data_IF_139809087336
#
_entry.id   IF_139809087336
#
_cell.length_a   1.000
_cell.length_b   1.000
_cell.length_c   1.000
_cell.angle_alpha   90.00
_cell.angle_beta   90.00
_cell.angle_gamma   90.00
#
_symmetry.space_group_name_H-M   'P 1'
#
loop_
_entity.id
_entity.type
_entity.pdbx_description
1 polymer ?
#
# COMPACT_ATOMS: atom_id res chain seq x y z
N UNK A 1 -6.53 -2.94 9.76
CA UNK A 1 -4.88 -3.45 8.79
C UNK A 1 -4.36 -2.13 9.09
N UNK A 2 -2.87 -1.93 9.17
CA UNK A 2 -1.98 -0.91 9.40
C UNK A 2 -1.32 -1.16 8.22
N UNK A 3 -0.83 0.11 7.54
CA UNK A 3 -0.08 0.34 6.47
C UNK A 3 1.06 1.44 6.59
N UNK A 4 2.06 1.37 6.17
CA UNK A 4 3.28 2.66 6.39
C UNK A 4 2.96 3.19 4.95
N UNK A 5 3.11 4.51 5.10
CA UNK A 5 3.31 5.20 3.62
C UNK A 5 4.00 6.58 3.34
N UNK A 6 4.96 6.88 2.80
CA UNK A 6 5.69 8.72 2.89
C UNK A 6 4.31 9.34 2.79
N UNK A 7 3.17 9.22 2.29
CA UNK A 7 2.04 10.26 2.37
C UNK A 7 0.63 9.35 2.33
N UNK A 8 -0.26 10.27 2.50
CA UNK A 8 -1.67 9.19 2.79
C UNK A 8 -2.01 8.86 1.33
N UNK A 9 -2.01 8.69 0.76
CA UNK A 9 -2.42 8.10 -0.91
C UNK A 9 -1.76 7.14 -0.71
N UNK A 10 -0.15 6.63 -0.59
CA UNK A 10 0.03 5.55 -0.28
C UNK A 10 -0.41 4.83 0.59
N UNK A 11 -0.19 5.49 1.85
CA UNK A 11 -0.81 4.66 2.76
C UNK A 11 -2.03 4.17 2.70
N UNK A 12 -3.30 5.23 2.42
CA UNK A 12 -4.59 4.53 1.84
C UNK A 12 -4.72 3.09 0.90
N UNK A 13 -4.05 3.35 -0.24
CA UNK A 13 -3.46 2.06 -1.27
C UNK A 13 -3.32 1.16 -0.67
N UNK A 14 -2.26 1.08 0.40
CA UNK A 14 -1.81 -0.03 0.57
C UNK A 14 -2.63 -0.89 1.56
N UNK A 15 -3.12 -0.21 2.65
CA UNK A 15 -4.32 -0.72 3.68
C UNK A 15 -5.52 -1.29 2.97
N UNK A 16 -5.94 -0.91 1.77
CA UNK A 16 -6.60 -1.73 0.92
C UNK A 16 -6.47 -2.56 0.44
N UNK A 17 -5.08 -2.81 0.20
CA UNK A 17 -4.49 -4.13 -0.38
C UNK A 17 -4.39 -5.26 0.66
N UNK A 18 -4.00 -4.85 1.50
CA UNK A 18 -3.87 -5.41 3.57
C UNK A 18 -4.36 -6.06 3.57
N UNK A 19 -6.09 -5.53 3.17
CA UNK A 19 -7.20 -6.33 3.88
C UNK A 19 -7.48 -7.49 2.93
N UNK A 20 -6.90 -8.15 1.94
CA UNK A 20 -6.41 -9.17 1.73
C UNK A 20 -8.03 -9.99 1.01
N UNK A 21 -9.13 -8.78 0.91
CA UNK A 21 -10.62 -8.95 0.15
C UNK A 21 -10.22 -8.99 -1.23
N UNK A 22 -9.08 -9.37 -2.01
CA UNK A 22 -9.03 -8.66 -3.42
C UNK A 22 -9.10 -7.60 -4.41
N UNK A 23 -8.62 -6.48 -3.16
CA UNK A 23 -8.73 -5.10 -3.77
C UNK A 23 -7.34 -4.96 -4.25
N UNK A 24 -7.06 -3.91 -5.07
CA UNK A 24 -5.74 -3.77 -5.57
C UNK A 24 -5.20 -2.13 -5.54
N UNK A 25 -6.39 -1.70 -4.57
CA UNK A 25 -6.05 0.05 -3.68
C UNK A 25 -7.74 0.36 -3.77
N UNK A 26 -7.68 1.60 -4.33
CA UNK A 26 -9.36 2.11 -4.16
C UNK A 26 -10.21 1.47 -5.43
N UNK A 27 -10.24 0.58 -5.63
CA UNK A 27 -10.51 0.19 -6.75
C UNK A 27 -12.27 -0.14 -6.39
N UNK A 28 -12.80 -0.11 -7.51
CA UNK A 28 -14.55 0.19 -8.08
C UNK A 28 -14.97 -1.26 -7.56
N UNK A 29 -15.94 -1.31 -7.02
CA UNK A 29 -16.37 -2.38 -6.58
C UNK A 29 -17.58 -2.61 -6.23
N UNK A 30 -18.84 -1.07 -6.95
CA UNK A 30 -19.82 -0.76 -6.67
C UNK A 30 -20.39 -0.45 -8.00
N UNK A 31 -21.49 -1.71 -8.69
CA UNK A 31 -22.06 -1.55 -9.61
C UNK A 31 -23.58 -0.37 -9.68
N UNK A 32 -23.15 0.56 -8.39
CA UNK A 32 -24.35 1.62 -8.29
C UNK A 32 -24.80 2.45 -9.34
N UNK A 33 -26.00 3.19 -9.27
CA UNK A 33 -26.17 4.47 -9.74
C UNK A 33 -26.13 5.21 -9.04
N UNK A 34 -25.80 6.74 -9.59
CA UNK A 34 -25.31 8.05 -8.72
C UNK A 34 -26.59 8.09 -7.77
N UNK A 35 -27.80 8.00 -7.90
CA UNK A 35 -28.42 8.30 -6.81
C UNK A 35 -28.71 7.19 -5.78
N UNK A 36 -28.07 5.75 -5.99
CA UNK A 36 -27.63 5.00 -4.92
C UNK A 36 -26.71 5.39 -4.15
N UNK A 37 -25.20 5.56 -4.37
CA UNK A 37 -23.86 6.16 -3.96
C UNK A 37 -24.59 7.37 -3.10
N UNK A 38 -25.28 8.33 -3.48
CA UNK A 38 -25.27 9.55 -2.47
C UNK A 38 -26.42 9.16 -1.55
N UNK A 39 -27.49 8.07 -1.73
CA UNK A 39 -28.10 7.75 -0.77
C UNK A 39 -27.08 6.81 0.84
N UNK A 40 -26.24 6.15 0.13
CA UNK A 40 -25.70 5.21 0.69
C UNK A 40 -24.23 6.16 1.62
N UNK A 41 -23.87 7.25 0.82
CA UNK A 41 -22.75 8.15 1.68
C UNK A 41 -23.45 8.32 3.17
N UNK A 42 -24.43 8.91 3.22
CA UNK A 42 -24.77 9.22 4.30
C UNK A 42 -25.09 8.54 5.53
N UNK A 43 -24.72 6.68 5.55
CA UNK A 43 -24.67 5.76 5.98
C UNK A 43 -23.40 5.85 6.37
N UNK A 44 -23.04 4.97 7.71
CA UNK A 44 -21.86 4.69 8.29
C UNK A 44 -22.07 2.84 7.83
N UNK A 45 -21.03 2.90 6.98
CA UNK A 45 -20.80 1.68 6.18
C UNK A 45 -19.46 1.08 6.02
N UNK A 46 -19.03 0.11 6.62
CA UNK A 46 -17.65 -0.17 6.07
C UNK A 46 -16.80 -0.08 5.01
N UNK A 47 -17.16 -0.21 3.59
CA UNK A 47 -16.55 0.56 2.33
C UNK A 47 -16.50 2.25 1.99
N UNK A 48 -17.02 2.87 2.78
CA UNK A 48 -17.27 4.35 2.73
C UNK A 48 -16.46 5.01 2.08
N UNK A 49 -14.94 4.47 2.33
CA UNK A 49 -13.74 5.39 1.89
C UNK A 49 -13.74 5.05 0.08
N UNK A 50 -14.37 3.57 -0.32
CA UNK A 50 -14.56 3.41 -1.41
C UNK A 50 -15.58 3.50 -2.67
N UNK A 51 -16.68 4.15 -1.65
CA UNK A 51 -18.12 4.81 -2.16
C UNK A 51 -17.67 6.46 -2.29
N UNK A 52 -16.61 6.70 -1.96
CA UNK A 52 -16.84 8.37 -2.03
C UNK A 52 -15.65 8.50 -3.18
N UNK A 53 -14.63 7.49 -3.53
CA UNK A 53 -14.11 7.21 -4.54
C UNK A 53 -14.66 6.84 -5.56
N UNK A 54 -15.61 6.17 -5.59
CA UNK A 54 -17.05 5.90 -6.76
C UNK A 54 -17.95 7.27 -6.80
N UNK A 55 -17.94 8.12 -5.79
CA UNK A 55 -18.74 9.31 -6.04
C UNK A 55 -17.96 10.58 -6.99
N UNK A 56 -16.89 10.37 -6.93
CA UNK A 56 -16.23 11.33 -7.88
C UNK A 56 -15.66 10.65 -8.74
N UNK A 57 -15.73 9.43 -9.13
CA UNK A 57 -15.98 8.54 -10.59
C UNK A 57 -17.14 9.01 -11.57
N UNK A 58 -17.77 9.36 -10.74
CA UNK A 58 -19.36 9.47 -11.10
C UNK A 58 -19.54 11.03 -11.36
N UNK A 59 -18.42 11.93 -10.95
CA UNK A 59 -18.24 13.26 -11.37
C UNK A 59 -19.40 14.13 -10.31
N UNK A 60 -19.95 13.57 -8.78
CA UNK A 60 -20.24 13.91 -7.86
C UNK A 60 -19.88 15.45 -7.04
N UNK A 61 -20.53 16.08 -7.25
CA UNK A 61 -19.37 17.56 -6.80
C UNK A 61 -19.33 17.49 -5.48
N UNK A 62 -17.67 18.07 -4.84
CA UNK A 62 -17.04 17.67 -4.10
C UNK A 62 -17.81 18.35 -2.71
N UNK A 63 -18.44 19.50 -2.57
CA UNK A 63 -19.24 19.90 -1.57
C UNK A 63 -20.72 19.11 -1.15
N UNK A 64 -21.18 18.39 -1.82
CA UNK A 64 -22.48 17.32 -1.81
C UNK A 64 -21.66 16.10 -1.16
N UNK A 65 -20.73 15.37 -1.72
CA UNK A 65 -19.70 14.60 -1.26
C UNK A 65 -19.45 15.04 0.24
N UNK A 66 -18.67 15.65 0.64
CA UNK A 66 -18.63 16.36 2.01
C UNK A 66 -19.71 16.56 3.03
N UNK A 67 -20.79 16.84 2.47
CA UNK A 67 -22.25 17.24 3.42
C UNK A 67 -22.56 16.06 3.38
N UNK A 68 -22.70 14.84 2.67
CA UNK A 68 -23.23 13.54 2.54
C UNK A 68 -22.40 12.72 3.74
N UNK A 69 -21.39 12.39 3.52
CA UNK A 69 -20.59 11.63 4.07
C UNK A 69 -19.83 12.27 5.38
N UNK A 70 -19.46 13.51 5.24
CA UNK A 70 -19.30 13.74 7.00
C UNK A 70 -17.75 14.31 7.07
N UNK A 71 -17.18 13.86 6.03
CA UNK A 71 -15.35 13.49 5.85
C UNK A 71 -14.52 14.75 5.96
N UNK A 72 -13.72 14.99 6.70
CA UNK A 72 -13.41 16.09 6.67
C UNK A 72 -12.33 16.55 5.02
N UNK A 73 -12.64 17.61 4.68
CA UNK A 73 -12.05 17.99 3.41
C UNK A 73 -10.69 17.92 3.12
N UNK A 74 -9.75 17.51 3.64
CA UNK A 74 -8.21 17.51 3.36
C UNK A 74 -8.62 15.55 2.91
N UNK A 75 -9.23 14.88 3.55
CA UNK A 75 -9.42 13.45 2.99
C UNK A 75 -9.66 13.24 1.83
N UNK A 76 -10.88 13.91 1.43
CA UNK A 76 -11.70 13.82 0.45
C UNK A 76 -10.69 14.42 -0.46
N UNK A 77 -10.45 15.33 -0.59
CA UNK A 77 -9.16 16.16 -1.64
C UNK A 77 -8.23 15.16 -1.65
N UNK A 78 -7.42 14.14 -1.03
CA UNK A 78 -6.59 13.25 -1.20
C UNK A 78 -6.99 11.99 -1.74
N UNK A 79 -8.05 11.84 -1.42
CA UNK A 79 -9.17 10.64 -2.37
C UNK A 79 -9.46 11.11 -3.72
N UNK A 80 -9.95 12.55 -4.64
CA UNK A 80 -10.30 12.93 -5.34
C UNK A 80 -8.94 12.87 -6.35
N UNK A 81 -8.30 13.47 -5.46
CA UNK A 81 -6.41 13.57 -6.78
C UNK A 81 -5.97 12.27 -7.26
N UNK A 82 -6.64 11.38 -6.52
CA UNK A 82 -6.07 9.77 -6.50
C UNK A 82 -6.95 9.28 -7.70
N UNK A 83 -8.35 9.49 -7.74
CA UNK A 83 -9.23 9.38 -9.09
C UNK A 83 -8.69 10.12 -10.08
N UNK A 84 -8.67 11.26 -9.72
CA UNK A 84 -8.06 11.70 -11.01
C UNK A 84 -7.18 11.35 -11.47
N UNK A 85 -5.98 10.63 -11.05
CA UNK A 85 -4.86 10.06 -11.37
C UNK A 85 -5.25 8.87 -12.09
N UNK A 86 -6.52 8.22 -11.72
CA UNK A 86 -6.84 6.70 -11.96
C UNK A 86 -7.60 7.05 -13.78
N UNK A 87 -7.95 8.52 -14.06
CA UNK A 87 -8.77 9.21 -15.03
C UNK A 87 -7.73 9.82 -16.50
N UNK A 88 -6.69 10.09 -15.74
CA UNK A 88 -5.61 10.09 -16.64
C UNK A 88 -4.53 8.81 -16.89
N UNK A 89 -4.38 7.74 -16.51
CA UNK A 89 -4.04 6.68 -16.67
C UNK A 89 -5.14 5.92 -17.52
N UNK A 90 -6.20 5.99 -17.86
CA UNK A 90 -7.18 5.25 -18.37
C UNK A 90 -6.84 6.16 -20.07
N UNK A 91 -6.73 7.59 -19.71
CA UNK A 91 -6.97 8.04 -21.05
C UNK A 91 -5.56 8.25 -21.74
N UNK A 92 -4.64 7.76 -20.90
CA UNK A 92 -3.14 8.19 -21.69
C UNK A 92 -2.67 6.89 -21.54
N UNK A 93 -2.90 5.79 -21.04
CA UNK A 93 -2.16 4.43 -20.49
C UNK A 93 -0.94 4.58 -19.63
N UNK A 94 -0.34 3.77 -19.51
CA UNK A 94 1.23 3.24 -18.88
C UNK A 94 2.06 4.51 -19.20
N UNK A 95 2.57 5.72 -17.92
CA UNK A 95 3.41 6.02 -17.89
C UNK A 95 4.84 5.71 -19.19
N UNK A 96 5.56 6.78 -19.68
CA UNK A 96 6.93 6.45 -20.46
C UNK A 96 8.08 7.12 -20.06
N UNK A 97 8.10 7.93 -18.72
CA UNK A 97 9.76 8.16 -18.49
C UNK A 97 9.38 7.50 -16.81
N UNK A 98 10.49 7.69 -16.43
CA UNK A 98 10.81 7.44 -15.11
C UNK A 98 10.21 8.65 -14.26
N UNK A 99 10.21 9.65 -14.48
CA UNK A 99 9.58 10.83 -13.63
C UNK A 99 8.03 10.08 -13.15
N UNK A 100 7.42 9.83 -14.35
CA UNK A 100 5.84 9.95 -14.18
C UNK A 100 5.39 8.59 -13.52
N UNK A 101 6.37 7.33 -14.07
CA UNK A 101 6.23 6.03 -13.43
C UNK A 101 6.44 6.47 -11.75
N UNK A 102 7.53 6.26 -11.55
CA UNK A 102 7.43 6.99 -10.06
C UNK A 102 6.87 7.71 -9.24
N UNK A 103 6.08 8.96 -9.52
CA UNK A 103 5.45 9.60 -9.46
C UNK A 103 4.14 8.58 -8.97
N UNK A 104 3.50 8.11 -10.20
CA UNK A 104 2.07 7.26 -9.84
C UNK A 104 2.41 6.42 -9.02
N UNK A 105 3.74 4.99 -8.54
CA UNK A 105 3.85 4.40 -7.70
C UNK A 105 4.15 4.90 -6.71
N UNK A 106 4.67 6.20 -6.40
CA UNK A 106 5.13 7.05 -5.05
C UNK A 106 3.33 7.40 -4.18
N UNK A 107 2.31 7.35 -5.58
CA UNK A 107 0.73 7.59 -4.64
C UNK A 107 0.56 6.05 -4.57
N UNK A 108 1.16 5.18 -4.30
CA UNK A 108 0.31 3.74 -4.10
C UNK A 108 -0.11 2.89 -5.25
N UNK A 109 0.49 3.55 -6.52
CA UNK A 109 -0.72 2.24 -7.16
C UNK A 109 0.29 1.09 -7.40
N UNK A 110 -0.43 -0.06 -7.10
CA UNK A 110 0.06 -1.22 -7.29
C UNK A 110 0.25 -1.97 -8.72
N UNK A 111 1.10 -2.63 -9.25
CA UNK A 111 1.25 -3.31 -10.91
C UNK A 111 -0.30 -3.65 -10.89
N UNK A 112 -0.85 -4.25 -10.37
CA UNK A 112 -2.44 -5.05 -10.23
C UNK A 112 -3.73 -3.63 -10.74
N UNK A 113 -2.82 -2.29 -10.00
CA UNK A 113 -4.04 -1.87 -10.00
C UNK A 113 -3.69 -1.00 -11.20
N UNK A 114 -2.41 -0.56 -12.22
CA UNK A 114 -1.98 -0.23 -13.37
C UNK A 114 -2.66 -0.84 -14.17
N UNK A 115 -1.99 -2.24 -14.29
CA UNK A 115 -2.93 -3.16 -15.12
C UNK A 115 -4.34 -3.22 -15.25
N UNK A 116 -5.36 -2.95 -14.15
CA UNK A 116 -6.84 -2.83 -14.70
C UNK A 116 -7.08 -1.43 -14.90
N UNK A 117 -6.43 -0.47 -14.64
CA UNK A 117 -6.83 0.89 -15.16
C UNK A 117 -6.28 1.20 -16.88
N UNK A 118 -5.29 0.63 -17.10
CA UNK A 118 -4.21 0.90 -18.37
C UNK A 118 -4.92 -0.50 -19.61
N UNK A 119 -5.71 -1.51 -19.11
CA UNK A 119 -6.13 -2.70 -19.83
C UNK A 119 -5.05 -3.21 -20.57
N UNK A 120 -3.88 -3.36 -20.18
CA UNK A 120 -2.53 -4.18 -20.22
C UNK A 120 -2.37 -5.45 -19.20
N UNK A 121 -1.57 -6.25 -19.49
CA UNK A 121 -1.07 -7.46 -18.45
C UNK A 121 -0.52 -6.92 -17.32
N UNK A 122 -0.55 -7.56 -15.69
CA UNK A 122 -0.09 -6.97 -14.80
C UNK A 122 1.66 -7.59 -15.20
N UNK A 123 1.87 -8.20 -15.67
CA UNK A 123 3.50 -8.55 -16.38
C UNK A 123 4.29 -7.82 -17.32
N UNK A 124 3.22 -7.14 -17.92
CA UNK A 124 3.49 -6.09 -18.86
C UNK A 124 4.12 -4.85 -17.87
N UNK A 125 3.48 -4.05 -17.12
CA UNK A 125 3.87 -3.48 -16.03
C UNK A 125 4.79 -3.56 -15.34
N UNK A 126 4.66 -4.71 -15.12
CA UNK A 126 6.46 -5.01 -14.43
C UNK A 126 8.05 -4.83 -15.57
N UNK A 127 7.11 -5.17 -16.43
CA UNK A 127 8.77 -5.20 -17.38
C UNK A 127 9.23 -3.83 -17.73
N UNK A 128 7.75 -2.93 -18.34
CA UNK A 128 7.99 -1.99 -18.29
C UNK A 128 8.78 -0.73 -17.25
N UNK A 129 8.42 -1.03 -16.12
CA UNK A 129 8.47 -0.57 -14.74
C UNK A 129 10.05 -0.85 -14.43
N UNK A 130 10.72 -2.29 -14.63
CA UNK A 130 11.96 -2.25 -14.59
C UNK A 130 12.99 -1.58 -15.75
N UNK A 131 12.38 -1.70 -16.47
CA UNK A 131 12.66 -1.32 -18.21
C UNK A 131 13.40 0.30 -17.52
N UNK A 132 12.19 1.11 -17.21
CA UNK A 132 12.32 2.50 -16.67
C UNK A 132 13.41 2.63 -15.40
N UNK A 133 13.94 1.37 -14.69
CA UNK A 133 14.68 1.42 -13.40
C UNK A 133 14.05 1.75 -12.28
N UNK A 134 12.49 2.09 -12.01
CA UNK A 134 11.72 2.55 -11.23
C UNK A 134 11.45 1.08 -10.12
N UNK A 135 11.97 1.14 -9.27
CA UNK A 135 12.11 0.66 -7.95
C UNK A 135 12.13 0.47 -6.55
N UNK A 136 11.47 0.81 -5.82
CA UNK A 136 10.90 0.82 -4.20
C UNK A 136 12.22 0.99 -3.50
N UNK A 137 12.21 1.36 -2.77
CA UNK A 137 13.40 1.52 -1.56
C UNK A 137 12.62 0.98 -0.53
N UNK A 138 13.66 0.89 0.51
CA UNK A 138 13.28 0.17 1.97
C UNK A 138 13.60 1.53 3.15
N UNK A 139 12.71 1.63 3.87
CA UNK A 139 12.86 2.82 4.91
C UNK A 139 12.77 1.73 6.10
N UNK A 140 13.49 2.36 7.63
CA UNK A 140 12.88 2.09 8.57
C UNK A 140 11.99 2.90 9.08
N UNK A 141 11.10 1.77 10.06
CA UNK A 141 9.94 3.05 10.49
C UNK A 141 10.76 3.47 11.94
N UNK A 142 10.67 4.85 11.95
CA UNK A 142 11.09 5.93 13.13
C UNK A 142 10.09 5.77 13.90
N UNK A 143 10.65 5.09 14.96
CA UNK A 143 9.98 4.99 16.02
C UNK A 143 10.10 6.28 17.04
N UNK A 144 10.88 7.22 16.75
CA UNK A 144 11.96 8.41 17.97
C UNK A 144 11.21 9.68 17.61
N UNK A 145 10.26 10.02 16.24
CA UNK A 145 9.69 11.22 15.47
C UNK A 145 11.10 11.92 15.32
N UNK A 146 12.19 11.03 14.61
CA UNK A 146 13.55 11.79 14.32
C UNK A 146 14.11 12.54 15.12
N UNK A 147 13.82 12.52 16.81
CA UNK A 147 14.76 13.11 17.49
C UNK A 147 16.11 12.15 18.31
N UNK A 148 15.89 10.91 17.90
CA UNK A 148 16.73 9.80 18.07
C UNK A 148 16.91 9.18 16.75
N UNK A 149 18.15 8.44 16.85
CA UNK A 149 18.35 7.45 15.71
C UNK A 149 17.45 6.44 15.91
N UNK A 150 16.59 5.25 15.08
CA UNK A 150 15.57 4.63 14.96
C UNK A 150 16.15 3.41 15.48
N UNK A 151 16.71 1.84 16.31
CA UNK A 151 16.80 0.80 15.93
C UNK A 151 16.48 -0.71 16.07
N UNK A 152 14.78 0.55 15.27
CA UNK A 152 13.72 -0.91 14.95
C UNK A 152 13.94 -1.34 13.77
N UNK A 153 14.17 -3.01 13.80
CA UNK A 153 13.66 -4.13 12.85
C UNK A 153 13.57 -3.90 11.75
N UNK A 154 11.85 -2.81 12.01
CA UNK A 154 11.07 -3.19 10.55
C UNK A 154 11.51 -1.74 9.80
N UNK A 155 10.78 -2.34 8.74
CA UNK A 155 11.19 -1.56 7.13
C UNK A 155 9.71 -1.57 6.86
N UNK A 156 10.06 -0.89 5.94
CA UNK A 156 8.56 -0.29 5.01
C UNK A 156 8.98 -0.05 3.29
N UNK A 157 8.50 -0.71 2.33
CA UNK A 157 9.04 -0.13 0.93
C UNK A 157 7.80 1.09 0.41
N UNK A 158 8.61 2.14 -0.52
CA UNK A 158 7.86 3.17 -0.75
C UNK A 158 8.60 3.41 -1.70
N UNK A 159 7.84 3.93 -2.67
CA UNK A 159 8.40 4.79 -4.14
C UNK A 159 9.24 6.03 -3.52
N UNK A 160 10.63 6.18 -3.74
CA UNK A 160 10.93 8.05 -3.17
C UNK A 160 10.80 8.77 -4.66
N UNK A 161 10.20 9.99 -4.43
CA UNK A 161 9.85 10.97 -4.89
C UNK A 161 11.46 11.49 -5.24
N UNK A 162 12.18 11.59 -6.37
CA UNK A 162 13.51 12.24 -6.63
C UNK A 162 13.50 13.84 -6.65
N UNK A 163 13.32 14.28 -5.04
CA UNK A 163 13.68 15.80 -4.74
C UNK A 163 15.38 15.41 -4.33
N UNK A 164 15.96 14.61 -4.26
CA UNK A 164 17.65 14.67 -3.96
C UNK A 164 18.17 13.64 -4.82
N UNK A 165 19.12 13.67 -4.75
CA UNK A 165 20.15 13.07 -5.98
C UNK A 165 20.62 11.38 -5.64
N UNK A 166 20.02 11.52 -4.33
CA UNK A 166 20.37 9.84 -3.87
C UNK A 166 19.25 8.98 -2.91
N UNK A 167 18.78 7.79 -3.64
CA UNK A 167 17.94 7.00 -3.26
C UNK A 167 18.53 6.34 -1.93
N UNK A 168 18.49 7.08 -1.13
CA UNK A 168 18.76 6.45 0.23
C UNK A 168 17.80 4.86 0.66
N UNK A 169 18.23 3.75 0.22
CA UNK A 169 17.57 2.50 0.46
C UNK A 169 18.17 1.87 2.31
N UNK A 170 17.52 1.71 2.61
CA UNK A 170 18.07 1.96 4.38
C UNK A 170 18.36 0.06 4.67
N UNK A 171 17.82 -0.53 3.63
CA UNK A 171 18.37 -1.82 4.18
C UNK A 171 19.42 -2.71 4.58
N UNK A 172 20.34 -2.27 3.65
CA UNK A 172 22.12 -2.43 3.93
C UNK A 172 22.06 -3.51 3.91
N UNK A 173 21.38 -4.43 2.99
CA UNK A 173 22.07 -6.13 3.30
C UNK A 173 23.32 -6.40 2.77
N UNK A 174 23.32 -7.01 4.54
CA UNK A 174 24.47 -7.99 4.39
C UNK A 174 25.24 -8.60 3.71
N UNK A 175 26.25 -9.43 3.32
CA UNK A 175 27.03 -10.51 2.47
C UNK A 175 26.38 -12.03 3.29
N UNK A 176 26.02 -11.86 4.33
CA UNK A 176 25.70 -13.07 4.91
C UNK A 176 24.83 -13.93 4.15
N UNK A 177 24.64 -15.39 4.21
CA UNK A 177 23.77 -16.41 3.79
C UNK A 177 22.18 -16.05 4.07
N UNK A 178 21.01 -16.00 3.81
CA UNK A 178 20.11 -15.24 4.17
C UNK A 178 18.75 -16.21 4.09
N UNK A 179 17.85 -16.63 4.95
CA UNK A 179 16.47 -17.48 4.69
C UNK A 179 15.46 -16.39 5.01
N UNK A 180 14.58 -16.58 4.29
CA UNK A 180 13.45 -15.75 3.97
C UNK A 180 12.74 -16.57 4.52
N UNK A 181 11.58 -16.39 5.61
CA UNK A 181 10.86 -17.05 6.05
C UNK A 181 9.32 -16.18 6.06
N UNK A 182 8.90 -16.64 5.06
CA UNK A 182 7.45 -16.16 5.03
C UNK A 182 6.10 -16.67 5.91
N UNK A 183 5.55 -15.49 6.71
CA UNK A 183 4.39 -16.00 7.61
C UNK A 183 3.11 -16.45 7.04
N UNK A 184 1.79 -16.83 7.83
CA UNK A 184 0.94 -17.01 7.11
C UNK A 184 0.00 -15.69 6.54
N UNK A 185 0.63 -14.61 6.74
CA UNK A 185 0.02 -12.76 6.65
C UNK A 185 -0.65 -12.29 7.87
N UNK A 186 -1.53 -11.16 8.07
CA UNK A 186 -2.17 -10.77 9.08
C UNK A 186 -2.73 -11.89 9.92
N UNK A 187 -3.36 -11.94 11.52
CA UNK A 187 -3.65 -12.78 12.33
C UNK A 187 -5.85 -12.49 11.94
N UNK A 188 -6.16 -13.72 11.53
CA UNK A 188 -7.93 -13.22 11.55
C UNK A 188 -7.88 -14.15 12.47
N UNK A 189 -9.26 -13.55 12.80
CA UNK A 189 -10.36 -14.34 13.78
C UNK A 189 -10.76 -15.81 13.68
N UNK A 190 -10.01 -16.73 14.87
CA UNK A 190 -10.44 -17.99 14.35
C UNK A 190 -9.24 -19.03 13.69
N UNK A 191 -8.27 -17.99 13.43
CA UNK A 191 -6.38 -18.51 13.20
C UNK A 191 -5.46 -19.03 14.38
N UNK A 192 -5.32 -20.07 14.76
CA UNK A 192 -4.81 -20.34 16.20
C UNK A 192 -3.04 -19.71 16.01
N UNK A 193 -2.56 -19.62 17.39
CA UNK A 193 -0.98 -19.28 17.37
C UNK A 193 0.04 -20.36 16.76
N UNK A 194 -0.73 -21.45 16.26
CA UNK A 194 0.30 -22.69 15.42
C UNK A 194 0.75 -21.98 14.25
N UNK A 195 0.39 -21.24 13.57
CA UNK A 195 0.80 -20.92 11.92
C UNK A 195 2.02 -19.47 12.54
N UNK A 196 2.06 -19.05 14.02
CA UNK A 196 3.29 -18.40 14.21
C UNK A 196 4.73 -19.34 14.86
N UNK A 197 4.09 -20.18 16.10
CA UNK A 197 4.80 -21.15 16.41
C UNK A 197 5.64 -22.01 15.54
N UNK A 198 5.35 -22.60 14.23
CA UNK A 198 6.62 -23.51 13.47
C UNK A 198 7.20 -22.30 12.86
N UNK A 199 7.02 -20.74 12.19
CA UNK A 199 8.00 -19.92 11.75
C UNK A 199 8.52 -19.60 13.00
N UNK A 200 8.39 -19.46 14.21
CA UNK A 200 9.26 -19.13 15.51
C UNK A 200 10.64 -20.23 15.88
N UNK A 201 9.71 -21.60 16.13
CA UNK A 201 10.64 -22.49 15.84
C UNK A 201 11.79 -22.79 14.91
N UNK A 202 11.36 -22.36 13.71
CA UNK A 202 12.06 -22.64 12.74
C UNK A 202 13.26 -20.99 12.19
N UNK A 203 12.96 -19.90 12.75
CA UNK A 203 13.53 -19.49 12.84
C UNK A 203 14.61 -19.52 13.75
N UNK A 204 14.49 -20.08 15.20
CA UNK A 204 15.54 -20.28 16.32
C UNK A 204 16.51 -21.15 15.98
N UNK A 205 16.05 -21.92 14.97
CA UNK A 205 16.67 -23.75 14.72
C UNK A 205 17.94 -23.04 13.57
N UNK A 206 17.27 -22.11 12.80
CA UNK A 206 18.30 -21.49 11.68
C UNK A 206 19.38 -20.61 12.20
N UNK A 207 18.53 -19.59 13.16
CA UNK A 207 19.44 -18.58 13.99
C UNK A 207 21.17 -19.41 14.48
N UNK A 208 20.05 -20.71 15.30
CA UNK A 208 21.52 -21.30 15.91
C UNK A 208 22.99 -22.19 14.63
N UNK A 209 21.65 -22.33 13.36
CA UNK A 209 22.99 -22.71 12.58
C UNK A 209 23.58 -21.63 11.93
N UNK A 210 23.81 -20.15 12.58
CA UNK A 210 24.30 -19.33 11.56
C UNK A 210 23.78 -18.30 10.54
N UNK A 211 22.70 -19.16 10.41
CA UNK A 211 21.73 -17.97 8.84
C UNK A 211 21.53 -16.75 9.72
N UNK A 212 21.51 -15.90 8.53
CA UNK A 212 20.96 -14.14 8.59
C UNK A 212 19.42 -14.62 8.24
N UNK A 213 18.51 -14.33 9.30
CA UNK A 213 16.82 -14.27 9.10
C UNK A 213 16.25 -13.09 8.44
N UNK A 214 15.11 -13.14 7.76
CA UNK A 214 14.61 -12.60 6.92
C UNK A 214 12.82 -13.73 7.44
N UNK A 215 12.23 -12.78 8.60
CA UNK A 215 10.91 -13.35 8.24
C UNK A 215 9.99 -12.24 8.91
N UNK A 216 8.92 -12.41 8.09
CA UNK A 216 7.81 -11.48 7.99
C UNK A 216 6.62 -12.13 9.46
N UNK A 217 6.31 -11.35 10.54
CA UNK A 217 5.74 -11.42 11.75
C UNK A 217 3.93 -10.40 11.09
N UNK A 218 3.07 -11.35 11.71
CA UNK A 218 1.81 -10.66 11.11
C UNK A 218 1.39 -9.81 11.70
N UNK A 219 1.91 -9.96 13.42
CA UNK A 219 1.82 -8.93 14.02
C UNK A 219 2.96 -7.85 14.43
N UNK A 220 2.93 -6.46 14.86
CA UNK A 220 4.07 -6.04 16.05
C UNK A 220 4.18 -6.47 17.44
N UNK A 221 2.63 -7.24 17.90
CA UNK A 221 2.67 -7.41 18.99
C UNK A 221 3.22 -8.55 19.81
N UNK A 222 3.77 -9.40 19.04
CA UNK A 222 4.16 -10.77 18.78
C UNK A 222 5.58 -10.41 19.81
N UNK A 223 6.37 -9.32 19.61
CA UNK A 223 7.40 -8.93 19.96
C UNK A 223 7.67 -8.49 21.38
N UNK A 224 7.07 -8.54 22.36
CA UNK A 224 6.71 -8.24 23.76
C UNK A 224 7.01 -9.26 24.34
N UNK A 225 7.27 -10.60 24.49
CA UNK A 225 7.49 -11.78 25.43
C UNK A 225 8.90 -12.18 24.93
#
# INVERSE_FOLDING_TARGET
>A
SMAIGRNFKESIQKALVSLEIGLSGLDDIFNLKKSEILKDLKKNIPNKLLLVAEAFRKKVPFKKIQRLSKIDPWFLNQIRDLVEEEEKIIKKGLPNTFEEFNRIKSLGFSDKKLSKLSGVEEKTVKIKRTALKVFPVFKKVDTCAAEFKSFTPYMYSTYQRNFSFRTECEANPSKKKKIIIIGGGPNRIGQGIEFDYCCCQASYSLKESGYCLLYTSPSPRDWDE
#
